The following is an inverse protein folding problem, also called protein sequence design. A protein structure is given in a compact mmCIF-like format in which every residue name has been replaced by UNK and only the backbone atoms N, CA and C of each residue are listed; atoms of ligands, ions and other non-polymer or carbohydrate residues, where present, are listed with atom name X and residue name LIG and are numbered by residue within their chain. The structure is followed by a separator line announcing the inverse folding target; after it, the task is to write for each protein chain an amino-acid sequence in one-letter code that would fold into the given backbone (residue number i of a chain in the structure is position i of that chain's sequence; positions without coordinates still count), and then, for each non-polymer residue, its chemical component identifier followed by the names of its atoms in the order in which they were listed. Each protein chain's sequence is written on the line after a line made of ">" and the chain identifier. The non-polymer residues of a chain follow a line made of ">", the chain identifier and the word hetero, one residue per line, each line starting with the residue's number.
data_IF_959218455997
#
_entry.id   IF_959218455997
#
_cell.length_a   1.000
_cell.length_b   1.000
_cell.length_c   1.000
_cell.angle_alpha   90.00
_cell.angle_beta   90.00
_cell.angle_gamma   90.00
#
_symmetry.space_group_name_H-M   'P 1'
#
loop_
_entity.id
_entity.type
_entity.pdbx_description
1 polymer ?
#
# COMPACT_ATOMS: atom_id res chain seq x y z
N UNK A 1 -17.75 -6.14 -39.11
CA UNK A 1 -17.80 -5.89 -37.71
C UNK A 1 -16.94 -5.04 -36.97
N UNK A 2 -16.85 -3.83 -36.80
CA UNK A 2 -16.71 -2.62 -36.31
C UNK A 2 -15.98 -2.78 -35.30
N UNK A 3 -14.21 -2.31 -35.81
CA UNK A 3 -13.04 -2.70 -35.20
C UNK A 3 -13.26 -1.08 -34.20
N UNK A 4 -13.60 -0.80 -32.61
CA UNK A 4 -13.21 0.08 -32.11
C UNK A 4 -12.12 0.78 -31.96
N UNK A 5 -11.65 0.99 -33.01
CA UNK A 5 -10.29 1.94 -32.08
C UNK A 5 -10.18 2.81 -30.63
N UNK A 6 -9.47 1.88 -30.25
CA UNK A 6 -9.86 2.88 -28.38
C UNK A 6 -9.13 4.28 -28.48
N UNK A 7 -9.45 5.27 -28.75
CA UNK A 7 -9.77 6.88 -28.78
C UNK A 7 -7.78 6.70 -27.37
N UNK A 8 -6.69 6.69 -28.37
CA UNK A 8 -5.53 7.25 -27.80
C UNK A 8 -5.95 8.67 -26.34
N UNK A 9 -5.96 8.44 -25.16
CA UNK A 9 -5.83 9.28 -24.13
C UNK A 9 -4.85 9.78 -24.09
N UNK A 10 -4.61 10.83 -24.28
CA UNK A 10 -3.92 11.99 -24.48
C UNK A 10 -3.74 13.06 -23.16
N UNK A 11 -2.96 13.55 -22.68
CA UNK A 11 -2.77 14.50 -21.42
C UNK A 11 -2.91 15.83 -22.06
N UNK A 12 -4.04 16.80 -21.42
CA UNK A 12 -4.55 18.01 -22.06
C UNK A 12 -3.04 18.99 -21.72
N UNK A 13 -3.29 19.58 -22.75
CA UNK A 13 -2.00 20.83 -22.42
C UNK A 13 -2.28 21.80 -21.67
N UNK A 14 -3.36 21.75 -21.13
CA UNK A 14 -3.82 23.62 -21.14
C UNK A 14 -4.29 23.12 -19.60
N UNK A 15 -4.22 22.32 -19.00
CA UNK A 15 -4.81 21.60 -17.97
C UNK A 15 -4.07 21.69 -16.83
N UNK A 16 -4.43 22.78 -15.63
CA UNK A 16 -3.68 22.90 -14.25
C UNK A 16 -3.36 21.37 -13.56
N UNK A 17 -2.21 21.82 -12.25
CA UNK A 17 -2.30 20.01 -11.65
C UNK A 17 -3.33 19.97 -11.15
N UNK A 18 -4.31 20.50 -10.72
CA UNK A 18 -5.29 20.02 -9.96
C UNK A 18 -6.55 19.15 -10.92
N UNK A 19 -6.76 19.56 -12.25
CA UNK A 19 -7.44 19.11 -13.30
C UNK A 19 -6.48 17.85 -13.31
N UNK A 20 -5.44 17.82 -13.77
CA UNK A 20 -4.02 16.60 -13.89
C UNK A 20 -4.88 15.73 -12.65
N UNK A 21 -4.41 16.02 -11.81
CA UNK A 21 -4.52 15.08 -10.37
C UNK A 21 -6.17 14.34 -10.26
N UNK A 22 -6.76 15.24 -10.84
CA UNK A 22 -8.24 14.68 -11.20
C UNK A 22 -8.03 13.57 -11.84
N UNK A 23 -8.24 14.35 -13.05
CA UNK A 23 -8.06 12.83 -14.11
C UNK A 23 -6.92 12.02 -13.82
N UNK A 24 -6.15 11.95 -13.04
CA UNK A 24 -5.06 10.93 -12.54
C UNK A 24 -5.91 10.02 -11.65
N UNK A 25 -6.57 10.03 -10.68
CA UNK A 25 -7.60 9.48 -9.81
C UNK A 25 -8.80 9.23 -10.97
N UNK A 26 -8.98 9.49 -11.55
CA UNK A 26 -10.56 9.03 -12.59
C UNK A 26 -10.19 7.64 -13.06
N UNK A 27 -8.76 8.01 -13.72
CA UNK A 27 -8.73 6.45 -14.78
C UNK A 27 -7.90 5.36 -14.02
N UNK A 28 -8.33 3.93 -14.56
CA UNK A 28 -8.00 3.15 -14.50
C UNK A 28 -6.95 2.78 -15.17
N UNK A 29 -6.23 3.36 -16.36
CA UNK A 29 -4.95 2.99 -16.68
C UNK A 29 -3.80 3.52 -16.28
N UNK A 30 -2.59 2.40 -15.33
CA UNK A 30 -1.59 3.26 -14.62
C UNK A 30 -0.32 3.76 -15.53
N UNK A 31 -0.88 3.66 -16.94
CA UNK A 31 0.28 4.35 -17.98
C UNK A 31 0.09 5.27 -17.97
N UNK A 32 -1.64 5.80 -18.55
CA UNK A 32 -2.38 6.94 -18.66
C UNK A 32 -2.02 7.81 -17.26
N UNK A 33 -2.21 7.23 -16.04
CA UNK A 33 -2.20 8.19 -15.00
C UNK A 33 -0.70 8.48 -14.30
N UNK A 34 0.33 7.74 -15.07
CA UNK A 34 1.67 8.16 -15.06
C UNK A 34 1.95 9.14 -15.54
N UNK A 35 1.34 9.42 -16.80
CA UNK A 35 1.78 10.54 -17.66
C UNK A 35 1.06 11.63 -16.96
N UNK A 36 -0.09 11.67 -16.32
CA UNK A 36 -0.88 12.74 -15.89
C UNK A 36 0.11 13.45 -14.98
N UNK A 37 0.48 12.63 -14.08
CA UNK A 37 1.36 12.76 -12.66
C UNK A 37 2.47 13.39 -12.98
N UNK A 38 3.40 13.29 -14.39
CA UNK A 38 4.47 13.46 -14.51
C UNK A 38 4.05 14.94 -15.18
N UNK A 39 3.09 15.17 -15.62
CA UNK A 39 2.75 16.38 -16.48
C UNK A 39 2.43 17.41 -15.33
N UNK A 40 1.55 16.89 -13.99
CA UNK A 40 1.74 17.34 -12.66
C UNK A 40 2.96 18.04 -11.87
N UNK A 41 3.62 17.03 -12.00
CA UNK A 41 4.89 17.28 -11.70
C UNK A 41 6.10 18.74 -12.29
N UNK A 42 5.85 18.28 -13.44
CA UNK A 42 6.12 19.47 -14.38
C UNK A 42 5.54 21.12 -13.92
N UNK A 43 4.24 21.15 -13.54
CA UNK A 43 3.89 22.47 -13.14
C UNK A 43 4.08 22.84 -12.04
N UNK A 44 4.05 22.00 -11.18
CA UNK A 44 4.02 21.84 -9.91
C UNK A 44 5.36 20.78 -9.13
N UNK A 45 6.34 21.06 -9.20
CA UNK A 45 7.49 20.11 -8.31
C UNK A 45 7.15 20.00 -6.86
N UNK A 46 6.97 20.80 -6.26
CA UNK A 46 7.30 21.15 -4.77
C UNK A 46 5.52 20.74 -3.98
N UNK A 47 4.80 20.32 -5.23
CA UNK A 47 2.96 19.55 -4.76
C UNK A 47 3.17 18.15 -3.80
N UNK A 48 2.89 18.48 -2.67
CA UNK A 48 3.36 17.21 -1.94
C UNK A 48 2.06 16.24 -2.35
N UNK A 49 0.89 16.64 -2.81
CA UNK A 49 -0.21 16.03 -3.37
C UNK A 49 0.01 15.06 -5.11
N UNK A 50 0.93 15.67 -5.86
CA UNK A 50 1.62 15.26 -6.81
C UNK A 50 2.92 14.06 -6.78
N UNK A 51 3.51 14.67 -5.70
CA UNK A 51 4.64 13.75 -5.12
C UNK A 51 3.93 12.38 -4.43
N UNK A 52 2.94 12.46 -3.69
CA UNK A 52 2.52 11.30 -2.31
C UNK A 52 1.87 10.60 -3.79
N UNK A 53 1.01 11.14 -4.86
CA UNK A 53 0.24 10.28 -6.27
C UNK A 53 1.36 9.09 -7.10
N UNK A 54 2.29 10.23 -6.96
CA UNK A 54 3.59 9.45 -7.83
C UNK A 54 4.29 8.30 -6.67
N UNK A 55 4.64 8.37 -6.10
CA UNK A 55 5.14 7.24 -4.82
C UNK A 55 3.75 6.20 -4.23
N UNK A 56 2.83 6.42 -4.50
CA UNK A 56 1.48 5.45 -4.47
C UNK A 56 1.35 5.08 -5.76
N UNK A 57 1.28 5.40 -6.88
CA UNK A 57 1.55 4.68 -8.24
C UNK A 57 2.87 3.55 -8.23
N UNK A 58 3.90 3.63 -7.60
CA UNK A 58 5.18 2.63 -7.78
C UNK A 58 5.56 2.44 -9.14
N UNK A 59 5.66 1.37 -9.20
CA UNK A 59 5.68 0.64 -10.54
C UNK A 59 4.42 0.18 -11.61
N UNK A 60 3.65 0.51 -10.81
CA UNK A 60 2.16 0.14 -12.15
C UNK A 60 2.50 0.60 -13.27
N UNK A 61 3.02 1.93 -13.77
CA UNK A 61 2.97 1.83 -15.00
C UNK A 61 3.98 0.98 -16.32
N UNK A 62 4.74 0.44 -15.51
CA UNK A 62 5.49 -0.74 -16.08
C UNK A 62 5.18 -2.18 -16.22
N UNK A 63 3.64 -1.63 -16.34
CA UNK A 63 3.17 -2.78 -16.18
C UNK A 63 2.81 -3.54 -17.75
N UNK A 64 3.83 -4.87 -18.15
CA UNK A 64 3.66 -5.35 -19.42
C UNK A 64 2.50 -5.75 -19.72
N UNK A 65 2.05 -6.22 -20.30
CA UNK A 65 0.50 -7.23 -20.38
C UNK A 65 0.62 -8.61 -20.47
N UNK A 66 1.85 -9.08 -20.16
CA UNK A 66 1.71 -10.42 -19.28
C UNK A 66 1.49 -10.71 -17.72
N UNK A 67 0.41 -10.96 -17.04
CA UNK A 67 -0.33 -11.42 -16.17
C UNK A 67 0.19 -11.39 -14.76
N UNK A 68 0.30 -10.57 -13.79
CA UNK A 68 0.61 -11.32 -12.59
C UNK A 68 1.83 -10.57 -11.77
N UNK A 69 2.20 -9.99 -12.06
CA UNK A 69 3.98 -9.08 -11.13
C UNK A 69 2.97 -7.88 -10.19
N UNK A 70 3.08 -8.85 -9.30
CA UNK A 70 2.20 -7.85 -8.18
C UNK A 70 3.67 -7.16 -7.63
N UNK A 71 4.58 -7.16 -7.57
CA UNK A 71 6.01 -6.27 -7.43
C UNK A 71 5.92 -5.13 -7.91
N UNK A 72 5.06 -4.46 -8.95
CA UNK A 72 4.73 -3.00 -9.36
C UNK A 72 3.88 -2.52 -8.06
N UNK A 73 3.08 -3.06 -7.33
CA UNK A 73 1.87 -2.23 -6.49
C UNK A 73 3.17 -2.06 -5.54
N UNK A 74 2.49 -0.83 -5.25
CA UNK A 74 3.33 0.22 -3.81
C UNK A 74 3.34 -1.17 -2.72
N UNK A 75 2.17 -1.22 -2.10
CA UNK A 75 2.02 -1.97 -1.07
C UNK A 75 2.52 -3.51 -0.60
N UNK A 76 3.09 -3.86 -2.52
CA UNK A 76 3.77 -5.68 -2.19
C UNK A 76 4.86 -5.61 -1.73
N UNK A 77 5.61 -4.33 -1.52
CA UNK A 77 6.46 -4.54 -0.20
C UNK A 77 6.86 -5.53 1.19
N UNK A 78 5.32 -5.09 1.43
CA UNK A 78 5.08 -5.97 2.40
C UNK A 78 4.88 -7.39 2.73
N UNK A 79 4.93 -7.93 1.49
CA UNK A 79 4.96 -9.24 1.27
C UNK A 79 6.22 -10.04 1.66
N UNK A 80 7.37 -8.78 1.78
CA UNK A 80 8.78 -9.87 3.13
C UNK A 80 8.50 -10.09 3.73
N UNK A 81 7.06 -9.83 4.89
CA UNK A 81 6.61 -10.09 5.98
C UNK A 81 5.54 -11.19 5.92
N UNK A 82 5.25 -11.42 5.11
CA UNK A 82 4.29 -12.33 4.60
C UNK A 82 4.85 -13.66 4.15
N UNK A 83 5.37 -13.60 3.12
CA UNK A 83 6.40 -14.76 2.49
C UNK A 83 7.78 -14.51 2.23
N UNK A 84 8.46 -14.34 3.99
CA UNK A 84 9.72 -14.07 3.55
C UNK A 84 10.89 -15.24 2.95
N UNK A 85 10.47 -16.35 2.67
CA UNK A 85 10.84 -17.39 2.34
C UNK A 85 11.15 -17.31 0.59
N UNK A 86 10.21 -16.06 -0.06
CA UNK A 86 10.24 -16.45 -1.53
C UNK A 86 11.24 -15.59 -1.73
N UNK A 87 12.49 -15.24 -1.04
CA UNK A 87 13.01 -13.84 -1.36
C UNK A 87 14.74 -14.42 -0.79
N UNK A 88 15.50 -14.12 -1.36
CA UNK A 88 16.97 -13.70 -0.67
C UNK A 88 16.55 -13.05 0.32
N UNK A 89 17.97 -12.66 1.14
CA UNK A 89 18.24 -11.81 2.21
C UNK A 89 18.30 -10.73 1.39
N UNK A 90 19.12 -10.44 0.22
CA UNK A 90 19.55 -9.27 -0.27
C UNK A 90 18.01 -8.21 -1.06
N UNK A 91 17.32 -9.36 -1.44
CA UNK A 91 15.52 -8.73 -1.72
C UNK A 91 14.73 -8.83 -0.79
N UNK A 92 14.95 -9.18 0.64
CA UNK A 92 14.01 -9.53 2.01
C UNK A 92 14.71 -8.27 2.29
N UNK A 93 15.88 -7.55 2.84
CA UNK A 93 16.46 -6.41 3.10
C UNK A 93 16.39 -5.15 1.77
N UNK A 94 16.08 -5.45 0.97
CA UNK A 94 15.72 -4.19 -0.17
C UNK A 94 13.99 -3.95 0.27
N UNK A 95 13.60 -4.69 0.04
CA UNK A 95 12.20 -4.68 0.28
C UNK A 95 11.41 -3.91 1.22
N UNK A 96 12.38 -4.63 2.34
CA UNK A 96 11.73 -4.01 3.93
C UNK A 96 12.50 -2.89 3.99
N UNK A 97 13.61 -1.98 3.30
CA UNK A 97 13.79 -0.60 3.49
C UNK A 97 13.24 -0.23 2.75
N UNK A 98 12.34 -0.08 1.52
CA UNK A 98 12.40 0.07 0.54
C UNK A 98 10.62 1.11 1.56
N UNK A 99 10.78 0.46 2.20
CA UNK A 99 9.48 1.23 2.98
C UNK A 99 9.54 2.52 3.61
N UNK A 100 11.15 2.54 4.23
CA UNK A 100 10.89 4.18 4.30
C UNK A 100 12.05 4.47 4.21
N UNK A 101 13.15 4.41 3.00
CA UNK A 101 13.94 4.81 2.64
C UNK A 101 13.86 5.17 1.03
N UNK A 102 12.46 5.02 0.37
CA UNK A 102 12.31 5.33 -1.08
C UNK A 102 12.68 6.90 -1.19
N UNK A 103 13.09 6.74 -2.32
CA UNK A 103 13.89 8.84 -2.36
C UNK A 103 12.11 9.42 -2.61
N UNK A 104 11.29 8.69 -3.25
CA UNK A 104 9.88 10.14 -3.34
C UNK A 104 9.52 9.64 -1.88
N UNK A 105 9.44 8.97 -0.90
CA UNK A 105 8.83 9.38 0.23
C UNK A 105 9.92 10.09 0.32
N UNK A 106 11.30 10.59 1.11
CA UNK A 106 11.95 11.49 1.42
C UNK A 106 11.40 13.23 1.09
N UNK A 107 11.22 13.01 -0.48
CA UNK A 107 10.68 14.05 -1.13
C UNK A 107 9.28 14.33 -0.60
N UNK A 108 8.82 13.55 -0.24
CA UNK A 108 7.47 13.76 0.51
C UNK A 108 7.13 14.04 2.12
N UNK A 109 8.20 13.54 2.71
CA UNK A 109 8.65 14.00 4.40
C UNK A 109 9.30 15.29 4.26
N UNK A 110 10.24 16.43 3.56
CA UNK A 110 10.53 17.19 3.03
C UNK A 110 9.50 18.59 2.79
N UNK A 111 8.29 18.22 1.91
CA UNK A 111 7.64 18.76 1.78
C UNK A 111 6.50 18.48 2.69
N UNK A 112 6.13 18.12 3.55
CA UNK A 112 4.97 18.01 4.31
C UNK A 112 5.08 18.89 5.40
N UNK A 113 3.95 19.81 5.84
CA UNK A 113 4.35 20.58 7.08
C UNK A 113 3.80 19.62 8.29
N UNK A 114 4.06 18.96 8.15
CA UNK A 114 4.12 17.41 9.76
C UNK A 114 4.76 16.22 9.09
N UNK A 115 6.22 15.69 8.75
CA UNK A 115 6.46 14.64 8.30
C UNK A 115 5.81 13.30 9.13
N UNK A 116 5.44 13.24 10.41
CA UNK A 116 5.52 12.45 11.10
C UNK A 116 3.81 12.01 10.82
N UNK A 117 2.94 12.91 10.74
CA UNK A 117 1.82 12.78 10.35
C UNK A 117 1.73 11.73 8.63
N UNK A 118 2.52 12.93 8.24
CA UNK A 118 2.77 12.05 6.62
C UNK A 118 2.97 10.81 6.34
N UNK A 119 3.99 10.34 7.36
CA UNK A 119 4.74 9.02 8.25
C UNK A 119 3.29 7.95 7.77
N UNK A 120 2.85 8.31 9.25
CA UNK A 120 1.90 7.72 9.50
C UNK A 120 0.68 7.39 8.36
N UNK A 121 -0.16 8.37 7.64
CA UNK A 121 -0.45 8.26 6.64
C UNK A 121 -0.41 7.14 5.55
N UNK A 122 1.10 7.81 5.21
CA UNK A 122 1.51 6.77 3.84
C UNK A 122 1.22 5.35 4.94
N UNK A 123 2.03 5.06 5.40
CA UNK A 123 2.04 3.78 6.13
C UNK A 123 0.83 3.17 5.98
N UNK A 124 -0.58 3.66 7.14
CA UNK A 124 -1.75 3.36 6.36
C UNK A 124 -2.52 3.08 5.71
N UNK A 125 -1.93 3.56 4.56
CA UNK A 125 -2.52 3.48 3.25
C UNK A 125 -1.74 2.37 2.77
N UNK A 126 -0.36 2.04 2.69
CA UNK A 126 0.16 1.05 2.24
C UNK A 126 -0.26 -0.28 3.15
N UNK A 127 -0.38 -0.35 4.47
CA UNK A 127 -1.00 -1.06 5.24
C UNK A 127 -2.04 -2.02 4.84
N UNK A 128 -3.37 -0.82 4.83
CA UNK A 128 -4.48 -0.98 4.36
C UNK A 128 -5.18 -1.75 2.99
N UNK A 129 -4.46 -0.92 1.87
CA UNK A 129 -3.66 -1.33 0.45
C UNK A 129 -3.34 -3.40 0.56
N UNK A 130 -2.57 -3.41 1.25
CA UNK A 130 -1.95 -4.70 1.25
C UNK A 130 -2.94 -5.58 2.06
N UNK A 131 -3.62 -5.61 3.16
CA UNK A 131 -4.61 -6.25 3.13
C UNK A 131 -5.58 -6.39 2.65
N UNK A 132 -6.34 -5.43 1.79
CA UNK A 132 -7.12 -5.47 1.00
C UNK A 132 -7.26 -6.87 -0.34
N UNK A 133 -5.59 -6.00 -0.82
CA UNK A 133 -5.34 -6.67 -2.12
C UNK A 133 -4.99 -8.22 -1.87
N UNK A 134 -3.83 -8.33 -0.75
CA UNK A 134 -3.40 -9.94 -0.75
C UNK A 134 -3.93 -10.87 0.72
N UNK A 135 -4.48 -9.87 1.92
CA UNK A 135 -4.57 -11.06 2.79
C UNK A 135 -5.90 -11.29 2.59
N UNK A 136 -7.11 -10.26 2.07
CA UNK A 136 -8.50 -10.39 2.11
C UNK A 136 -9.08 -11.56 0.32
N UNK A 137 -7.80 -10.91 -0.28
CA UNK A 137 -8.30 -11.59 -1.85
C UNK A 137 -8.47 -12.46 -1.84
N UNK A 138 -9.10 -12.78 -3.37
CA UNK A 138 -10.21 -14.11 -3.58
C UNK A 138 -11.50 -14.06 -3.31
N UNK A 139 -12.40 -13.71 -2.71
CA UNK A 139 -13.89 -13.70 -3.73
C UNK A 139 -13.86 -12.96 -5.02
N UNK A 140 -13.15 -13.40 -6.06
CA UNK A 140 -13.12 -13.04 -7.48
C UNK A 140 -14.63 -12.15 -7.75
N UNK A 141 -14.60 -10.78 -8.06
CA UNK A 141 -15.23 -10.06 -8.76
C UNK A 141 -16.34 -10.12 -7.53
N UNK A 142 -16.04 -9.21 -6.34
CA UNK A 142 -17.13 -9.00 -5.42
C UNK A 142 -17.32 -7.42 -5.14
N UNK A 143 -17.41 -6.23 -5.90
CA UNK A 143 -17.53 -4.76 -5.38
C UNK A 143 -18.68 -5.40 -4.11
N UNK A 144 -18.16 -5.19 -2.70
CA UNK A 144 -18.95 -4.95 -1.71
C UNK A 144 -18.19 -4.10 -0.94
N UNK A 145 -18.78 -2.62 -1.45
CA UNK A 145 -19.08 -1.66 -0.52
C UNK A 145 -20.26 -2.25 0.24
N UNK A 146 -20.86 -3.44 0.71
CA UNK A 146 -21.85 -4.29 0.89
C UNK A 146 -22.00 -5.13 1.97
N UNK A 147 -21.41 -4.72 3.28
CA UNK A 147 -22.21 -5.95 4.02
C UNK A 147 -22.14 -7.61 4.06
N UNK A 148 -21.34 -7.89 3.50
CA UNK A 148 -20.95 -9.24 3.68
C UNK A 148 -19.81 -10.03 4.57
N UNK A 149 -20.66 -10.57 5.42
CA UNK A 149 -20.04 -11.02 6.89
C UNK A 149 -19.03 -12.19 6.04
N UNK A 150 -18.25 -12.32 5.71
CA UNK A 150 -16.44 -13.23 6.44
C UNK A 150 -17.50 -14.61 7.63
N UNK A 151 -17.02 -15.94 6.78
CA UNK A 151 -17.31 -16.89 7.96
C UNK A 151 -16.47 -16.57 8.49
N UNK A 152 -16.63 -16.89 10.02
CA UNK A 152 -16.42 -17.59 10.83
C UNK A 152 -14.71 -18.50 10.70
N UNK A 153 -14.62 -19.17 9.82
CA UNK A 153 -13.55 -20.12 9.71
C UNK A 153 -12.79 -19.56 9.05
N UNK A 154 -13.19 -18.26 7.79
CA UNK A 154 -12.47 -17.00 7.28
C UNK A 154 -11.13 -16.72 8.37
N UNK A 155 -12.06 -15.86 8.74
CA UNK A 155 -11.75 -14.88 10.02
C UNK A 155 -10.73 -15.16 10.74
N UNK A 156 -10.89 -16.45 11.78
CA UNK A 156 -9.86 -16.94 12.06
C UNK A 156 -8.46 -17.34 11.25
N UNK A 157 -8.55 -17.54 10.47
CA UNK A 157 -6.94 -17.85 9.45
C UNK A 157 -6.89 -16.80 9.37
N UNK A 158 -7.03 -15.41 8.72
CA UNK A 158 -6.97 -14.29 8.49
C UNK A 158 -5.74 -13.50 9.69
N UNK A 159 -7.13 -13.71 11.01
CA UNK A 159 -6.06 -13.31 12.03
C UNK A 159 -5.03 -14.44 12.89
N UNK A 160 -5.02 -15.27 11.80
CA UNK A 160 -3.15 -16.42 12.46
C UNK A 160 -2.29 -15.11 11.19
N UNK A 161 -2.71 -15.43 9.68
CA UNK A 161 -1.84 -14.90 9.15
C UNK A 161 -1.23 -13.25 9.39
N UNK A 162 -2.11 -12.44 9.71
CA UNK A 162 -1.79 -10.92 10.38
C UNK A 162 -1.42 -10.85 11.43
N UNK A 163 -1.53 -12.08 12.75
CA UNK A 163 -0.52 -12.15 13.75
C UNK A 163 0.98 -12.57 13.66
N UNK A 164 1.26 -13.60 12.39
CA UNK A 164 2.69 -13.65 11.55
C UNK A 164 3.03 -12.38 10.85
N UNK A 165 2.91 -11.93 10.24
CA UNK A 165 3.22 -10.82 9.46
C UNK A 165 3.47 -9.81 11.22
N UNK A 166 3.12 -9.28 11.93
CA UNK A 166 3.06 -8.45 13.12
C UNK A 166 4.47 -8.87 13.95
N UNK A 167 4.59 -10.06 13.90
CA UNK A 167 5.46 -10.95 14.22
C UNK A 167 6.83 -10.63 13.83
N UNK A 168 6.58 -10.87 12.47
CA UNK A 168 7.52 -10.55 11.78
C UNK A 168 8.34 -9.26 11.45
N UNK A 169 7.47 -8.08 11.52
CA UNK A 169 7.45 -6.62 11.40
C UNK A 169 8.31 -6.91 12.38
N UNK A 170 7.98 -6.69 13.65
CA UNK A 170 8.59 -6.52 15.63
C UNK A 170 9.53 -7.45 15.46
N UNK A 171 10.33 -8.52 14.57
CA UNK A 171 11.33 -9.08 14.64
C UNK A 171 12.75 -9.05 13.45
N UNK A 172 11.95 -7.90 12.79
CA UNK A 172 12.74 -7.76 10.96
C UNK A 172 14.06 -7.28 11.33
N UNK A 173 15.66 -7.88 11.31
CA UNK A 173 16.53 -7.40 11.38
C UNK A 173 17.14 -5.87 10.27
N UNK A 174 16.19 -6.41 9.40
CA UNK A 174 16.11 -5.07 8.43
C UNK A 174 15.22 -3.52 9.21
N UNK A 175 14.78 -3.59 9.98
CA UNK A 175 14.12 -2.09 10.71
C UNK A 175 14.70 -2.04 11.95
N UNK A 176 14.71 -0.75 12.38
CA UNK A 176 15.29 -0.25 13.66
C UNK A 176 14.37 -0.27 14.16
N UNK A 177 14.39 -0.48 15.56
CA UNK A 177 13.32 -0.35 16.83
C UNK A 177 12.39 0.14 16.49
N UNK A 178 11.88 1.84 16.37
CA UNK A 178 11.57 2.73 15.77
C UNK A 178 10.45 2.75 14.65
N UNK A 179 11.12 2.04 13.58
CA UNK A 179 10.40 1.63 12.60
C UNK A 179 9.73 0.22 12.37
N UNK A 180 10.30 -1.05 13.22
CA UNK A 180 9.55 -1.72 14.05
C UNK A 180 8.27 -1.62 14.45
N UNK A 181 8.48 -0.92 15.22
CA UNK A 181 7.12 -0.43 16.15
C UNK A 181 5.75 0.12 15.57
N UNK A 182 6.66 1.06 14.58
CA UNK A 182 5.78 2.27 13.99
C UNK A 182 4.44 1.46 12.80
N UNK A 183 5.78 0.44 12.17
CA UNK A 183 4.87 -0.18 11.07
C UNK A 183 3.61 -1.38 12.24
N UNK A 184 4.58 -1.94 13.00
CA UNK A 184 3.45 -2.89 13.42
C UNK A 184 2.37 -2.39 14.29
N UNK A 185 2.47 -1.04 14.60
CA UNK A 185 1.33 -0.39 15.22
C UNK A 185 0.21 -0.15 14.61
N UNK A 186 0.65 0.25 13.20
CA UNK A 186 0.10 0.92 11.93
C UNK A 186 -0.68 -0.21 10.95
N UNK A 187 0.07 -1.27 11.10
CA UNK A 187 -0.64 -2.34 10.49
C UNK A 187 -1.28 -2.96 11.22
N UNK A 188 -1.07 -3.38 12.86
CA UNK A 188 -2.15 -3.62 13.58
C UNK A 188 -3.50 -2.67 13.31
N UNK A 189 -3.38 -1.18 13.50
CA UNK A 189 -4.85 -0.63 13.44
C UNK A 189 -5.25 -0.64 11.84
N UNK A 190 -4.49 -0.93 10.89
CA UNK A 190 -5.18 -1.28 9.42
C UNK A 190 -6.24 -3.07 9.85
N UNK A 191 -5.58 -4.00 10.90
CA UNK A 191 -6.21 -5.16 10.59
C UNK A 191 -7.48 -4.60 11.66
N UNK A 192 -7.44 -3.98 12.54
CA UNK A 192 -8.30 -3.46 13.45
C UNK A 192 -9.81 -3.34 12.91
N UNK A 193 -9.67 -2.61 12.07
CA UNK A 193 -10.13 -0.98 11.08
C UNK A 193 -11.12 -2.79 10.29
N UNK A 194 -10.16 -3.52 9.79
CA UNK A 194 -10.34 -4.90 8.30
C UNK A 194 -11.48 -5.77 9.50
N UNK A 195 -11.43 -5.71 10.91
CA UNK A 195 -12.11 -7.34 11.51
C UNK A 195 -13.58 -6.47 12.29
N UNK A 196 -13.68 -5.10 11.48
CA UNK A 196 -14.69 -3.91 12.43
C UNK A 196 -14.55 -4.01 14.12
N UNK A 197 -13.32 -3.94 14.77
CA UNK A 197 -12.83 -4.21 16.10
C UNK A 197 -13.23 -5.74 16.71
N UNK A 198 -13.54 -6.98 15.39
CA UNK A 198 -13.77 -8.32 16.02
C UNK A 198 -12.31 -8.80 15.96
N UNK A 199 -11.48 -8.26 16.83
CA UNK A 199 -10.05 -8.75 16.85
C UNK A 199 -9.92 -9.73 18.20
N UNK A 200 -11.13 -10.11 18.88
CA UNK A 200 -10.25 -11.20 19.84
C UNK A 200 -9.61 -12.36 19.46
N UNK A 201 -9.25 -13.02 18.31
CA UNK A 201 -8.59 -14.04 17.47
C UNK A 201 -7.25 -13.67 17.96
N UNK A 202 -7.29 -12.28 16.79
CA UNK A 202 -5.87 -11.75 16.80
C UNK A 202 -5.10 -11.42 18.07
N UNK A 203 -5.66 -10.51 19.09
CA UNK A 203 -5.66 -10.56 20.12
C UNK A 203 -4.96 -11.85 21.25
N UNK A 204 -5.51 -12.70 20.86
CA UNK A 204 -4.87 -14.58 21.58
C UNK A 204 -4.14 -14.94 20.96
N UNK A 205 -4.14 -14.42 19.99
CA UNK A 205 -2.70 -15.03 19.22
C UNK A 205 -1.35 -14.01 19.69
N UNK A 206 -2.13 -12.86 19.47
CA UNK A 206 -0.70 -11.74 19.68
C UNK A 206 -0.06 -11.59 21.81
N UNK A 207 -1.02 -12.17 22.06
CA UNK A 207 -0.63 -12.16 23.90
C UNK A 207 -0.86 -10.64 24.63
N UNK A 208 -0.52 -10.69 25.51
CA UNK A 208 -0.31 -9.23 26.14
C UNK A 208 0.95 -8.52 26.19
N UNK A 209 1.77 -8.99 26.08
CA UNK A 209 3.26 -8.74 25.80
C UNK A 209 3.30 -7.38 24.80
N UNK A 210 2.90 -8.52 23.52
CA UNK A 210 3.13 -7.47 22.12
C UNK A 210 1.67 -7.05 21.84
N UNK A 211 0.36 -7.10 22.42
CA UNK A 211 -0.74 -5.37 22.44
C UNK A 211 -0.16 -4.30 23.44
N UNK A 212 0.91 -4.66 24.84
CA UNK A 212 1.46 -3.76 25.14
C UNK A 212 2.09 -2.67 24.45
N UNK A 213 3.21 -3.59 23.46
CA UNK A 213 4.12 -2.82 22.59
C UNK A 213 2.75 -1.90 21.77
N UNK A 214 1.43 -2.43 21.00
CA UNK A 214 0.99 -2.01 20.38
C UNK A 214 0.44 -0.93 20.76
N UNK A 215 -0.23 -0.70 22.02
CA UNK A 215 -1.18 -0.23 21.97
C UNK A 215 -0.57 1.77 22.09
#
# INVERSE_FOLDING_TARGET
>A
MAFFAKKKLTVPKDADTNKLLQLARETDDPTFQHKLLLRAEILSPESLQVQKALLMLGRLYERKQNIGDFSLIKCHMLDAFDHPQNYTDEILRAKTREIFDHPRLHKCLELAKNPDAFMQEYLDEICRQYIFLFIAGSSSRSPSLFGIRLGKGTNDRLAAYMADILRRILLSPYLEIKEQLLLAKTFYKACYSFFDGGVNKLHGLLGEEILKRLA
#
